data_IF_539095329553
#
_entry.id   IF_539095329553
#
_cell.length_a   1.000
_cell.length_b   1.000
_cell.length_c   1.000
_cell.angle_alpha   90.00
_cell.angle_beta   90.00
_cell.angle_gamma   90.00
#
_symmetry.space_group_name_H-M   'P 1'
#
loop_
_entity.id
_entity.type
_entity.pdbx_description
1 polymer ?
#
# COMPACT_ATOMS: atom_id res chain seq x y z
N UNK A 1 -11.17 6.73 -31.54
CA UNK A 1 -10.68 5.71 -32.02
C UNK A 1 -9.37 6.36 -32.46
N UNK A 2 -8.33 5.70 -31.68
CA UNK A 2 -6.92 5.75 -32.14
C UNK A 2 -6.58 6.11 -33.27
N UNK A 3 -6.24 6.47 -34.42
CA UNK A 3 -5.42 6.58 -35.77
C UNK A 3 -4.62 5.79 -35.88
N UNK A 4 -4.49 4.94 -36.52
CA UNK A 4 -3.47 3.77 -36.21
C UNK A 4 -2.76 4.75 -37.45
N UNK A 5 -1.44 5.26 -37.09
CA UNK A 5 -0.62 5.77 -38.54
C UNK A 5 0.07 4.11 -39.26
N UNK A 6 -0.75 3.73 -40.40
CA UNK A 6 -0.13 2.86 -40.70
C UNK A 6 1.20 2.86 -42.12
N UNK A 7 2.25 4.18 -40.92
CA UNK A 7 3.63 4.55 -41.59
C UNK A 7 4.75 3.27 -40.97
N UNK A 8 4.70 2.05 -40.41
CA UNK A 8 5.69 1.25 -39.97
C UNK A 8 5.88 0.76 -41.45
N UNK A 9 7.53 1.29 -41.90
CA UNK A 9 8.62 0.41 -42.44
C UNK A 9 7.96 -0.09 -43.49
N UNK A 10 7.73 0.04 -44.62
CA UNK A 10 8.28 -0.74 -45.56
C UNK A 10 9.69 -0.16 -46.32
N UNK A 11 10.42 -0.76 -45.97
CA UNK A 11 11.86 -0.64 -46.37
C UNK A 11 11.71 -0.49 -48.61
N UNK A 12 12.07 0.38 -48.53
CA UNK A 12 12.27 0.47 -50.50
C UNK A 12 11.46 0.30 -51.29
N UNK A 13 10.80 1.17 -51.93
CA UNK A 13 10.35 0.61 -53.56
C UNK A 13 9.79 1.72 -53.97
N UNK A 14 9.99 2.47 -55.25
CA UNK A 14 9.17 2.95 -55.69
C UNK A 14 7.71 3.84 -55.47
N UNK A 15 7.26 4.49 -55.93
CA UNK A 15 6.23 5.64 -55.10
C UNK A 15 4.85 4.42 -55.80
N UNK A 16 4.93 3.82 -56.83
CA UNK A 16 4.14 2.79 -57.37
C UNK A 16 3.83 2.18 -56.54
N UNK A 17 4.64 1.35 -55.75
CA UNK A 17 4.44 0.34 -55.26
C UNK A 17 4.08 0.52 -53.57
N UNK A 18 3.81 1.76 -53.28
CA UNK A 18 3.09 2.43 -52.26
C UNK A 18 1.88 2.39 -52.38
N UNK A 19 1.33 3.29 -53.56
CA UNK A 19 -0.12 3.09 -53.77
C UNK A 19 -0.74 2.11 -54.50
N UNK A 20 0.18 0.95 -55.01
CA UNK A 20 -1.06 -0.11 -55.00
C UNK A 20 -0.51 -0.70 -54.22
N UNK A 21 0.03 -1.13 -52.78
CA UNK A 21 -0.39 -1.66 -51.79
C UNK A 21 -1.14 -1.13 -50.79
N UNK A 22 -1.40 0.41 -50.98
CA UNK A 22 -2.64 1.08 -50.35
C UNK A 22 -4.01 0.31 -50.24
N UNK A 23 -3.97 0.28 -52.13
CA UNK A 23 -5.73 0.24 -52.41
C UNK A 23 -5.78 -1.33 -52.27
N UNK A 24 -5.35 -2.63 -52.58
CA UNK A 24 -5.18 -3.76 -51.80
C UNK A 24 -5.45 -4.01 -50.35
N UNK A 25 -4.52 -3.16 -49.52
CA UNK A 25 -4.82 -3.38 -48.04
C UNK A 25 -6.76 -2.36 -47.63
N UNK A 26 -6.72 -1.61 -48.25
CA UNK A 26 -8.03 -1.28 -48.11
C UNK A 26 -8.83 -2.42 -48.32
N UNK A 27 -8.81 -2.79 -49.43
CA UNK A 27 -9.82 -3.92 -49.88
C UNK A 27 -9.84 -5.01 -48.96
N UNK A 28 -8.44 -5.46 -48.69
CA UNK A 28 -8.15 -6.46 -47.17
C UNK A 28 -9.19 -6.18 -46.12
N UNK A 29 -9.21 -4.65 -45.94
CA UNK A 29 -9.67 -4.63 -44.96
C UNK A 29 -11.09 -4.30 -44.74
N UNK A 30 -11.29 -4.32 -45.79
CA UNK A 30 -12.97 -4.47 -45.99
C UNK A 30 -13.61 -5.48 -46.24
N UNK A 31 -13.07 -6.52 -46.59
CA UNK A 31 -13.15 -8.12 -47.00
C UNK A 31 -13.27 -8.65 -45.97
N UNK A 32 -11.62 -8.57 -45.27
CA UNK A 32 -11.21 -9.70 -44.38
C UNK A 32 -10.59 -10.76 -44.92
N UNK A 33 -10.29 -10.83 -46.35
CA UNK A 33 -9.80 -11.95 -47.20
C UNK A 33 -8.89 -11.65 -47.57
N UNK A 34 -7.80 -12.79 -47.68
CA UNK A 34 -6.35 -12.94 -48.28
C UNK A 34 -6.65 -12.59 -49.93
N UNK A 35 -6.06 -11.44 -50.68
CA UNK A 35 -6.54 -11.27 -52.08
C UNK A 35 -4.70 -11.38 -52.43
N UNK A 36 -4.52 -11.83 -54.06
CA UNK A 36 -4.10 -11.77 -54.97
C UNK A 36 -3.84 -10.64 -55.98
N UNK A 37 -2.94 -9.89 -56.04
CA UNK A 37 -2.86 -9.05 -57.29
C UNK A 37 -1.77 -8.82 -57.80
N UNK A 38 -1.69 -8.58 -59.32
CA UNK A 38 -0.60 -8.02 -59.83
C UNK A 38 -0.60 -6.66 -60.23
N UNK A 39 0.90 -6.18 -60.15
CA UNK A 39 1.35 -5.08 -60.30
C UNK A 39 2.25 -4.76 -61.29
N UNK A 40 1.67 -3.83 -62.23
CA UNK A 40 2.57 -4.04 -63.43
C UNK A 40 3.23 -2.98 -63.74
N UNK A 41 3.93 -3.04 -63.25
CA UNK A 41 5.63 -2.05 -63.30
C UNK A 41 6.88 -2.78 -64.04
N UNK A 42 8.02 -2.11 -64.40
CA UNK A 42 8.67 -2.07 -65.66
C UNK A 42 9.24 -4.11 -65.28
N UNK A 43 8.79 -4.57 -64.14
CA UNK A 43 8.93 -6.51 -64.46
C UNK A 43 7.67 -6.36 -63.44
N UNK A 44 6.77 -7.59 -64.43
CA UNK A 44 5.24 -7.93 -63.63
C UNK A 44 6.00 -8.57 -62.50
N UNK A 45 5.14 -7.79 -61.30
CA UNK A 45 5.42 -8.53 -59.79
C UNK A 45 3.71 -8.92 -59.33
N UNK A 46 3.53 -10.22 -58.76
CA UNK A 46 2.53 -10.62 -58.08
C UNK A 46 2.63 -10.67 -56.37
N UNK A 47 1.80 -9.73 -55.91
CA UNK A 47 1.35 -9.52 -54.68
C UNK A 47 0.47 -10.57 -53.94
N UNK A 48 0.52 -10.79 -52.88
CA UNK A 48 -0.16 -11.72 -51.89
C UNK A 48 -0.41 -11.23 -50.66
N UNK A 49 -1.53 -10.09 -50.16
CA UNK A 49 -2.40 -9.45 -49.00
C UNK A 49 -2.80 -10.36 -48.22
N UNK A 50 -2.44 -10.41 -46.80
CA UNK A 50 -3.22 -11.52 -46.51
C UNK A 50 -2.94 -10.69 -44.37
N UNK A 51 -4.39 -10.61 -44.40
CA UNK A 51 -5.11 -9.75 -42.92
C UNK A 51 -4.57 -10.60 -41.87
N UNK A 52 -4.09 -9.95 -40.68
CA UNK A 52 -3.68 -10.13 -39.58
C UNK A 52 -4.86 -9.96 -38.75
N UNK A 53 -5.95 -11.44 -38.46
CA UNK A 53 -7.12 -11.20 -37.66
C UNK A 53 -6.96 -11.66 -36.49
N UNK A 54 -7.51 -10.74 -35.45
CA UNK A 54 -7.52 -11.75 -34.16
C UNK A 54 -9.35 -11.19 -33.66
N UNK A 55 -10.41 -12.56 -33.73
CA UNK A 55 -10.77 -12.67 -33.62
C UNK A 55 -12.13 -11.87 -34.67
N UNK A 56 -13.25 -10.61 -34.24
CA UNK A 56 -13.19 -10.35 -35.11
C UNK A 56 -12.63 -8.66 -35.71
N UNK A 57 -11.44 -8.77 -35.46
CA UNK A 57 -10.57 -7.76 -35.58
C UNK A 57 -9.46 -7.49 -36.35
N UNK A 58 -8.94 -7.02 -37.70
CA UNK A 58 -7.87 -7.16 -38.25
C UNK A 58 -6.91 -5.97 -37.50
N UNK A 59 -6.02 -6.39 -37.29
CA UNK A 59 -4.70 -5.77 -36.56
C UNK A 59 -3.95 -4.71 -37.60
N UNK A 60 -3.44 -5.50 -38.30
CA UNK A 60 -2.37 -5.43 -39.79
C UNK A 60 -2.95 -5.86 -41.26
N UNK A 61 -2.12 -5.97 -41.75
CA UNK A 61 -2.16 -6.60 -43.25
C UNK A 61 -0.65 -6.97 -43.22
N UNK A 62 -0.20 -8.03 -43.88
CA UNK A 62 0.78 -8.55 -44.43
C UNK A 62 0.84 -8.60 -45.81
N UNK A 63 1.65 -7.71 -46.72
CA UNK A 63 2.08 -7.95 -47.99
C UNK A 63 2.88 -8.70 -48.58
N UNK A 64 3.46 -9.82 -49.11
CA UNK A 64 4.65 -10.07 -49.64
C UNK A 64 4.30 -9.77 -51.23
N UNK A 65 5.55 -9.95 -52.11
CA UNK A 65 5.92 -9.56 -53.19
C UNK A 65 6.45 -10.66 -53.67
N UNK A 66 6.32 -11.20 -54.89
CA UNK A 66 7.35 -11.86 -55.45
C UNK A 66 7.24 -11.86 -57.48
N UNK A 67 8.61 -11.53 -57.79
CA UNK A 67 8.45 -11.68 -59.35
C UNK A 67 7.85 -12.72 -60.02
N UNK A 68 6.99 -11.96 -61.23
CA UNK A 68 6.79 -13.15 -61.81
C UNK A 68 6.87 -14.34 -62.78
N UNK A 69 8.55 -14.50 -62.76
CA UNK A 69 9.50 -15.35 -63.54
C UNK A 69 8.87 -16.75 -62.87
N UNK A 70 8.23 -17.30 -61.32
CA UNK A 70 8.39 -18.12 -60.76
C UNK A 70 6.92 -19.10 -60.68
N UNK A 71 5.87 -18.49 -61.40
CA UNK A 71 4.65 -19.27 -61.24
C UNK A 71 3.59 -18.60 -60.53
N UNK A 72 2.26 -19.03 -60.60
CA UNK A 72 1.49 -18.41 -59.50
C UNK A 72 1.74 -18.72 -58.02
N UNK A 73 0.89 -18.03 -57.02
CA UNK A 73 0.95 -18.13 -55.73
C UNK A 73 0.48 -19.81 -55.04
N UNK A 74 1.45 -20.83 -55.54
CA UNK A 74 0.91 -22.39 -54.47
C UNK A 74 0.09 -22.26 -53.31
N UNK A 75 -1.34 -22.78 -53.62
CA UNK A 75 -2.22 -23.41 -52.64
C UNK A 75 -1.32 -23.03 -51.30
N UNK A 76 -0.35 -24.17 -51.08
CA UNK A 76 0.10 -24.41 -50.14
C UNK A 76 0.81 -23.42 -49.11
N UNK A 77 1.49 -22.31 -50.21
CA UNK A 77 2.12 -21.04 -49.82
C UNK A 77 0.93 -20.49 -49.16
N UNK A 78 0.39 -20.36 -49.37
CA UNK A 78 -1.26 -19.55 -49.19
C UNK A 78 -1.71 -20.16 -48.09
N UNK A 79 -1.76 -21.15 -47.58
CA UNK A 79 -2.09 -22.06 -46.59
C UNK A 79 -1.15 -21.71 -45.59
N UNK A 80 0.07 -21.90 -45.82
CA UNK A 80 1.09 -21.26 -45.04
C UNK A 80 1.26 -20.06 -43.94
N UNK A 81 1.22 -19.00 -44.86
CA UNK A 81 1.02 -18.19 -44.76
C UNK A 81 -0.04 -17.46 -43.50
N UNK A 82 -1.64 -17.91 -44.54
CA UNK A 82 -2.40 -17.95 -42.86
C UNK A 82 -2.36 -18.37 -42.05
N UNK A 83 -1.75 -19.29 -41.63
CA UNK A 83 -1.02 -19.49 -40.33
C UNK A 83 0.20 -19.22 -39.14
N UNK A 84 0.59 -18.43 -40.46
CA UNK A 84 1.75 -17.76 -40.06
C UNK A 84 0.77 -16.40 -39.37
N UNK A 85 0.02 -16.35 -40.48
CA UNK A 85 -0.68 -14.71 -40.13
C UNK A 85 -1.66 -14.66 -38.78
N UNK A 86 -2.07 -16.20 -38.30
CA UNK A 86 -2.94 -16.26 -37.33
C UNK A 86 -2.24 -16.02 -36.29
N UNK A 87 -0.68 -16.53 -36.28
CA UNK A 87 0.11 -16.64 -34.73
C UNK A 87 0.70 -15.09 -34.85
N UNK A 88 0.64 -14.61 -35.88
CA UNK A 88 1.35 -13.42 -35.84
C UNK A 88 0.40 -12.21 -35.05
N UNK A 89 -0.54 -12.33 -35.65
CA UNK A 89 -2.12 -12.11 -35.09
C UNK A 89 -2.33 -11.60 -33.43
N UNK A 90 -2.18 -13.08 -33.19
CA UNK A 90 -2.10 -13.53 -31.95
C UNK A 90 -1.21 -12.48 -31.13
N UNK A 91 0.02 -12.83 -31.53
CA UNK A 91 1.20 -12.43 -30.60
C UNK A 91 0.84 -10.74 -30.68
N UNK A 92 0.79 -10.47 -31.75
CA UNK A 92 0.50 -8.75 -31.44
C UNK A 92 -0.58 -8.57 -30.57
N UNK A 93 -2.22 -8.79 -31.17
CA UNK A 93 -3.03 -8.82 -29.62
C UNK A 93 -2.21 -9.09 -28.14
N UNK A 94 -1.67 -10.31 -28.16
CA UNK A 94 -0.74 -10.17 -26.99
C UNK A 94 -0.07 -9.42 -26.46
N UNK A 95 0.59 -9.04 -27.37
CA UNK A 95 1.73 -7.77 -27.19
C UNK A 95 1.09 -6.08 -26.48
N UNK A 96 -0.36 -5.96 -27.46
CA UNK A 96 -1.26 -4.63 -27.27
C UNK A 96 -1.67 -4.59 -25.78
N UNK A 97 -2.25 -5.91 -25.30
CA UNK A 97 -2.74 -6.78 -24.34
C UNK A 97 -1.69 -6.33 -23.09
N UNK A 98 -0.84 -6.04 -23.27
CA UNK A 98 0.06 -6.60 -22.10
C UNK A 98 1.05 -5.19 -22.09
N UNK A 99 1.10 -4.27 -23.13
CA UNK A 99 1.08 -2.81 -22.98
C UNK A 99 0.16 -2.16 -21.97
N UNK A 100 -1.08 -2.34 -22.60
CA UNK A 100 -2.26 -1.79 -22.22
C UNK A 100 -2.26 -2.38 -20.19
N UNK A 101 -2.23 -3.21 -19.89
CA UNK A 101 -2.31 -3.58 -18.95
C UNK A 101 -0.87 -3.15 -17.47
N UNK A 102 0.49 -2.90 -18.25
CA UNK A 102 1.61 -1.83 -17.58
C UNK A 102 1.07 -0.42 -17.61
N UNK A 103 0.79 -0.23 -18.99
CA UNK A 103 0.22 1.46 -18.72
C UNK A 103 -0.97 1.42 -17.31
N UNK A 104 -2.05 0.84 -17.32
CA UNK A 104 -3.09 1.00 -16.75
C UNK A 104 -2.33 0.52 -15.16
N UNK A 105 -1.51 -0.65 -14.73
CA UNK A 105 -1.22 -0.68 -13.88
C UNK A 105 -0.13 0.77 -13.53
N UNK A 106 1.25 1.39 -14.03
CA UNK A 106 1.72 2.64 -14.08
C UNK A 106 1.06 3.70 -13.65
N UNK A 107 -0.18 3.63 -14.06
CA UNK A 107 -1.47 4.83 -13.53
C UNK A 107 -1.47 4.66 -12.39
N UNK A 108 -2.31 3.36 -12.18
CA UNK A 108 -2.42 2.85 -10.55
C UNK A 108 -1.58 3.26 -9.75
N UNK A 109 -0.15 3.10 -10.09
CA UNK A 109 0.90 3.29 -9.03
C UNK A 109 1.12 4.80 -8.51
N UNK A 110 1.10 5.45 -9.53
CA UNK A 110 0.90 6.65 -9.71
C UNK A 110 0.02 7.80 -8.76
N UNK A 111 -1.38 7.35 -8.90
CA UNK A 111 -2.57 7.53 -8.01
C UNK A 111 -2.12 7.26 -6.64
N UNK A 112 -1.66 6.01 -6.35
CA UNK A 112 -1.89 5.28 -5.07
C UNK A 112 -0.08 6.11 -4.57
N UNK A 113 0.50 6.47 -5.67
CA UNK A 113 2.15 7.50 -4.89
C UNK A 113 1.21 8.63 -3.90
N UNK A 114 0.07 9.25 -4.66
CA UNK A 114 -0.26 10.85 -3.97
C UNK A 114 -0.94 10.16 -2.69
N UNK A 115 -2.21 9.48 -2.79
CA UNK A 115 -2.58 8.65 -1.69
C UNK A 115 -1.35 8.83 -0.89
N UNK A 116 -0.53 7.88 -1.06
CA UNK A 116 0.62 7.54 0.07
C UNK A 116 1.44 8.88 0.72
N UNK A 117 1.54 9.77 -0.21
CA UNK A 117 1.82 11.59 0.03
C UNK A 117 0.91 11.46 1.18
N UNK A 118 -0.02 11.87 0.92
CA UNK A 118 -1.33 12.13 1.75
C UNK A 118 -1.52 11.81 2.50
N UNK A 119 -1.54 10.78 3.00
CA UNK A 119 -1.58 10.01 4.42
C UNK A 119 -0.57 10.10 5.18
N UNK A 120 0.80 10.43 4.35
CA UNK A 120 2.36 10.55 5.46
C UNK A 120 2.09 11.63 6.18
N UNK A 121 1.51 12.97 4.91
CA UNK A 121 1.43 14.28 5.69
C UNK A 121 -0.03 14.53 6.91
N UNK A 122 -0.61 13.42 6.64
CA UNK A 122 -1.80 13.62 7.72
C UNK A 122 -1.39 13.03 8.88
N UNK A 123 -0.02 12.37 8.73
CA UNK A 123 0.79 11.69 10.07
C UNK A 123 2.10 12.02 10.76
N UNK A 124 1.97 13.15 9.74
CA UNK A 124 3.38 14.16 9.96
C UNK A 124 2.91 15.34 11.19
N UNK A 125 3.11 15.04 12.23
CA UNK A 125 3.10 15.74 13.00
C UNK A 125 4.49 16.34 13.75
N UNK A 126 4.86 17.84 12.98
CA UNK A 126 5.95 18.25 14.02
C UNK A 126 5.54 17.95 15.71
N UNK A 127 6.41 16.42 16.09
CA UNK A 127 6.43 16.49 17.54
C UNK A 127 7.43 17.44 18.26
N UNK A 128 6.33 18.45 19.04
CA UNK A 128 6.57 19.66 19.61
C UNK A 128 7.82 19.29 20.84
N UNK A 129 8.51 20.16 20.83
CA UNK A 129 9.89 20.07 22.28
C UNK A 129 8.83 20.77 23.34
N UNK A 130 9.10 19.51 24.35
CA UNK A 130 8.53 19.57 25.47
C UNK A 130 8.94 19.36 26.48
N UNK A 131 9.51 20.20 27.62
CA UNK A 131 10.29 20.27 28.54
C UNK A 131 9.74 19.25 29.16
N UNK A 132 11.12 18.51 29.73
CA UNK A 132 10.48 17.13 30.44
C UNK A 132 9.80 15.95 29.58
N UNK A 133 9.44 15.63 28.57
CA UNK A 133 8.87 14.76 27.52
C UNK A 133 9.33 14.44 26.05
N UNK A 134 9.93 13.58 25.91
CA UNK A 134 10.50 12.94 24.33
C UNK A 134 9.40 12.16 23.78
N UNK A 135 8.97 12.67 22.72
CA UNK A 135 7.91 11.77 22.15
C UNK A 135 8.48 11.40 20.43
N UNK A 136 8.83 10.57 20.28
CA UNK A 136 9.05 10.03 18.82
C UNK A 136 7.59 8.71 18.22
N UNK A 137 7.65 9.13 17.22
CA UNK A 137 6.52 8.36 16.29
C UNK A 137 6.67 7.79 14.84
N UNK A 138 7.23 6.45 14.48
CA UNK A 138 7.17 6.22 13.42
C UNK A 138 6.29 5.31 12.78
N UNK A 139 5.86 5.58 11.81
CA UNK A 139 4.45 4.62 11.09
C UNK A 139 5.13 4.01 9.32
N UNK A 140 5.66 3.08 9.04
CA UNK A 140 5.53 2.29 8.07
C UNK A 140 4.93 0.99 7.48
N UNK A 141 3.97 2.01 6.20
CA UNK A 141 3.38 0.92 5.57
C UNK A 141 3.87 -0.43 4.91
N UNK A 142 3.01 -1.15 5.02
CA UNK A 142 3.32 -2.89 4.32
C UNK A 142 2.96 -2.35 2.71
N UNK A 143 2.16 -1.41 2.35
CA UNK A 143 1.83 -1.41 0.81
C UNK A 143 2.15 0.01 0.74
N UNK A 144 1.49 0.72 -0.95
CA UNK A 144 1.71 1.85 -0.63
C UNK A 144 0.77 2.76 -0.09
N UNK A 145 -0.21 2.24 0.30
CA UNK A 145 -1.39 3.36 1.89
C UNK A 145 -1.39 2.38 2.92
N UNK A 146 -1.73 2.28 4.25
CA UNK A 146 -2.16 1.14 5.51
C UNK A 146 -3.18 1.99 5.87
N UNK A 147 -3.63 1.20 6.92
CA UNK A 147 -4.75 1.22 7.74
C UNK A 147 -4.25 1.83 9.56
N UNK A 148 -2.79 1.41 9.58
CA UNK A 148 -2.04 1.95 10.73
C UNK A 148 -2.44 3.58 10.87
N UNK A 149 -2.20 3.86 11.96
CA UNK A 149 -2.09 5.75 12.42
C UNK A 149 -1.48 5.78 13.87
N UNK A 150 -0.94 6.90 14.05
CA UNK A 150 -0.61 7.69 15.43
C UNK A 150 -1.57 8.52 15.11
N UNK A 151 -1.70 9.38 16.30
CA UNK A 151 -2.36 11.18 16.72
C UNK A 151 -0.76 11.25 17.78
N UNK A 152 -0.35 12.35 17.93
CA UNK A 152 0.22 13.29 19.00
C UNK A 152 -0.74 15.02 19.17
N UNK A 153 -1.18 15.09 19.90
CA UNK A 153 -2.19 16.14 20.07
C UNK A 153 -1.99 16.57 21.79
N UNK A 154 -1.40 18.14 21.89
CA UNK A 154 -0.95 18.67 22.67
C UNK A 154 -2.30 19.56 22.56
N UNK A 155 -3.30 19.38 24.37
CA UNK A 155 -3.71 20.04 24.44
C UNK A 155 -3.30 21.28 25.16
N UNK A 156 -4.60 22.55 24.90
CA UNK A 156 -4.39 23.78 25.45
C UNK A 156 -4.07 24.15 26.81
N UNK A 157 -4.89 22.98 27.66
CA UNK A 157 -4.40 22.59 29.19
C UNK A 157 -3.05 22.46 29.36
N UNK A 158 -2.23 21.98 28.51
CA UNK A 158 -1.15 21.37 28.84
C UNK A 158 -0.82 19.78 28.56
N UNK A 159 -1.60 18.99 28.85
CA UNK A 159 -2.04 17.52 28.15
C UNK A 159 -1.39 16.80 27.13
N UNK A 160 -0.42 16.23 27.23
CA UNK A 160 -0.03 15.41 25.85
C UNK A 160 -0.92 13.91 24.99
N UNK A 161 -1.30 14.24 24.39
CA UNK A 161 -2.34 13.16 24.04
C UNK A 161 -1.42 12.39 22.93
N UNK A 162 -1.41 11.10 23.13
CA UNK A 162 -0.75 9.57 22.12
C UNK A 162 -1.82 8.56 21.81
N UNK A 163 -2.38 8.52 20.82
CA UNK A 163 -3.10 7.55 19.90
C UNK A 163 -2.51 6.66 19.25
N UNK A 164 -2.34 5.32 19.10
CA UNK A 164 -1.70 4.23 18.10
C UNK A 164 -2.84 3.48 17.99
N UNK A 165 -3.49 3.56 16.38
CA UNK A 165 -4.66 2.50 15.82
C UNK A 165 -4.48 2.02 14.64
N UNK A 166 -5.19 0.61 14.46
CA UNK A 166 -5.55 0.10 13.19
C UNK A 166 -6.79 0.35 12.48
N UNK A 167 -6.72 -0.04 11.66
CA UNK A 167 -7.83 0.01 10.93
C UNK A 167 -7.99 -1.43 10.45
N UNK A 168 -9.19 -2.29 10.43
CA UNK A 168 -9.19 -3.62 10.14
C UNK A 168 -9.12 -3.51 8.38
N UNK A 169 -8.68 -4.76 7.88
CA UNK A 169 -8.16 -4.74 6.39
C UNK A 169 -6.75 -3.51 5.84
N UNK A 170 -6.56 -4.15 4.69
CA UNK A 170 -5.27 -3.57 4.18
C UNK A 170 -5.80 -2.54 2.36
N UNK A 171 -4.86 -1.21 2.56
CA UNK A 171 -4.89 -0.46 1.12
C UNK A 171 -5.86 0.87 1.62
N UNK A 172 -6.31 0.83 -0.11
CA UNK A 172 -7.08 2.10 0.15
C UNK A 172 -8.26 2.23 1.28
N UNK A 173 -9.26 1.35 1.52
CA UNK A 173 -10.06 1.42 2.27
C UNK A 173 -9.99 1.30 3.59
N UNK A 174 -9.07 0.81 3.88
CA UNK A 174 -8.25 0.79 5.32
C UNK A 174 -8.24 2.89 5.27
N UNK A 175 -7.11 2.93 4.69
CA UNK A 175 -6.50 4.83 4.41
C UNK A 175 -7.42 5.77 4.98
N UNK A 176 -8.91 5.37 4.14
CA UNK A 176 -10.14 5.92 4.33
C UNK A 176 -10.40 6.31 5.20
N UNK A 177 -10.57 5.00 6.30
CA UNK A 177 -10.75 5.14 7.31
C UNK A 177 -10.09 5.10 8.69
N UNK A 178 -9.01 5.45 8.37
CA UNK A 178 -7.75 6.08 8.92
C UNK A 178 -7.91 7.68 9.23
N UNK A 179 -7.55 8.37 7.51
CA UNK A 179 -7.96 9.69 7.64
C UNK A 179 -9.52 10.29 8.41
N UNK A 180 -10.54 9.22 7.88
CA UNK A 180 -12.01 10.14 9.15
C UNK A 180 -11.51 9.53 10.86
N UNK A 181 -11.14 8.88 11.18
CA UNK A 181 -10.82 8.15 12.27
C UNK A 181 -9.95 9.44 13.36
N UNK A 182 -8.73 9.58 12.87
CA UNK A 182 -7.82 10.77 12.67
C UNK A 182 -8.67 12.45 12.76
N UNK A 183 -9.30 12.18 12.01
CA UNK A 183 -9.99 13.37 11.55
C UNK A 183 -11.32 14.11 12.79
N UNK A 184 -11.79 12.63 12.92
CA UNK A 184 -12.90 12.93 14.42
C UNK A 184 -11.97 12.89 15.66
N UNK A 185 -11.23 12.19 15.71
CA UNK A 185 -10.26 12.00 16.73
C UNK A 185 -9.75 13.78 17.38
N UNK A 186 -9.15 14.04 16.03
CA UNK A 186 -8.32 15.53 16.27
C UNK A 186 -9.38 16.58 16.80
N UNK A 187 -11.21 16.13 16.56
CA UNK A 187 -11.54 17.41 16.96
C UNK A 187 -12.40 16.88 18.11
N UNK A 188 -12.77 15.49 18.81
CA UNK A 188 -12.93 15.47 20.28
C UNK A 188 -11.80 15.37 21.41
N UNK A 189 -10.30 15.80 20.67
CA UNK A 189 -8.83 16.32 21.36
C UNK A 189 -9.49 17.67 21.81
N UNK A 190 -9.55 18.05 20.45
CA UNK A 190 -9.35 20.11 20.31
C UNK A 190 -10.75 20.22 21.34
N UNK A 191 -11.54 20.27 22.58
CA UNK A 191 -12.43 20.60 22.89
C UNK A 191 -11.82 21.76 23.82
N UNK A 192 -12.21 22.55 24.24
CA UNK A 192 -11.97 23.94 25.30
C UNK A 192 -11.69 22.67 26.87
N UNK A 193 -12.28 21.89 27.33
CA UNK A 193 -12.19 21.41 28.29
C UNK A 193 -10.95 19.48 27.66
N UNK A 194 -9.83 18.96 28.26
CA UNK A 194 -9.41 18.12 28.32
C UNK A 194 -10.04 16.57 28.50
N UNK A 195 -11.06 15.84 27.34
CA UNK A 195 -11.80 15.03 27.52
C UNK A 195 -11.09 14.07 28.42
N UNK A 196 -11.76 12.70 28.81
CA UNK A 196 -11.47 11.64 29.64
C UNK A 196 -11.24 10.95 28.19
N UNK A 197 -10.26 9.76 28.06
CA UNK A 197 -9.81 8.68 26.99
C UNK A 197 -11.00 7.66 26.97
N UNK A 198 -11.98 7.25 27.73
CA UNK A 198 -13.18 6.73 27.90
C UNK A 198 -14.15 7.50 26.99
N UNK A 199 -13.93 8.88 26.80
CA UNK A 199 -15.31 9.29 26.23
C UNK A 199 -14.68 9.97 25.01
N UNK A 200 -13.37 9.95 24.86
CA UNK A 200 -13.07 10.17 23.58
C UNK A 200 -13.36 9.18 22.83
N UNK A 201 -13.37 7.63 23.13
CA UNK A 201 -13.66 6.56 22.31
C UNK A 201 -14.85 6.57 22.26
N UNK A 202 -15.57 6.49 23.55
CA UNK A 202 -17.09 6.59 23.09
C UNK A 202 -17.63 7.23 22.07
N UNK A 203 -17.24 8.86 21.69
CA UNK A 203 -17.56 9.87 21.14
C UNK A 203 -17.36 9.18 19.37
N UNK A 204 -15.81 9.09 19.64
CA UNK A 204 -15.31 8.20 18.23
C UNK A 204 -15.94 6.87 17.61
N UNK A 205 -16.31 6.04 18.69
CA UNK A 205 -17.38 5.01 18.02
C UNK A 205 -18.59 5.60 17.32
N UNK A 206 -18.95 6.46 18.28
CA UNK A 206 -20.60 6.75 17.87
C UNK A 206 -20.74 7.50 16.50
N UNK A 207 -19.26 8.46 16.22
CA UNK A 207 -19.32 9.53 15.17
C UNK A 207 -18.73 8.11 14.00
N UNK A 208 -18.11 7.14 13.79
CA UNK A 208 -17.90 5.99 12.86
C UNK A 208 -18.78 4.87 12.76
N UNK A 209 -19.55 4.70 13.37
CA UNK A 209 -20.30 3.69 13.73
C UNK A 209 -20.87 3.09 12.48
N UNK A 210 -21.55 4.09 12.03
CA UNK A 210 -22.83 3.33 10.87
C UNK A 210 -21.79 3.27 9.53
N UNK A 211 -20.61 3.60 9.34
CA UNK A 211 -19.53 3.89 8.59
C UNK A 211 -19.01 2.80 8.76
N UNK A 212 -18.26 2.24 9.59
CA UNK A 212 -17.53 0.89 9.72
C UNK A 212 -18.34 -0.22 9.63
N UNK A 213 -19.51 -0.24 10.32
CA UNK A 213 -20.72 -1.20 10.06
C UNK A 213 -20.91 -1.37 8.79
N UNK A 214 -21.27 -0.49 8.04
CA UNK A 214 -21.88 -0.82 6.88
C UNK A 214 -20.65 -1.19 5.78
N UNK A 215 -19.53 -0.98 6.43
CA UNK A 215 -18.33 -1.31 5.27
C UNK A 215 -17.51 -2.59 5.99
N UNK A 216 -18.10 -3.06 6.98
CA UNK A 216 -17.50 -4.55 7.50
C UNK A 216 -16.56 -4.02 8.20
N UNK A 217 -15.66 -3.36 8.66
CA UNK A 217 -14.79 -2.80 9.12
C UNK A 217 -14.87 -2.56 10.43
N UNK A 218 -13.67 -2.06 11.39
CA UNK A 218 -13.29 -2.43 12.71
C UNK A 218 -12.10 -1.43 13.00
N UNK A 219 -12.17 -0.41 14.61
CA UNK A 219 -10.26 -0.09 14.46
C UNK A 219 -9.98 -0.43 15.90
N UNK A 220 -8.89 -1.05 15.56
CA UNK A 220 -8.59 -0.85 17.24
C UNK A 220 -7.46 0.43 17.05
N UNK A 221 -7.73 0.89 18.74
CA UNK A 221 -6.85 2.29 19.10
C UNK A 221 -6.59 2.00 20.35
N UNK A 222 -5.51 2.46 20.81
CA UNK A 222 -4.75 2.75 22.10
C UNK A 222 -5.21 4.17 22.38
N UNK A 223 -5.63 4.78 23.15
CA UNK A 223 -5.47 6.33 23.75
C UNK A 223 -4.89 6.51 25.16
N UNK A 224 -4.09 7.74 24.95
CA UNK A 224 -3.37 7.82 26.27
C UNK A 224 -3.52 9.45 26.57
N UNK A 225 -3.87 9.66 27.88
CA UNK A 225 -3.65 10.95 27.67
C UNK A 225 -2.32 11.15 29.56
N UNK A 226 -1.13 12.12 29.04
CA UNK A 226 -0.32 12.54 30.02
C UNK A 226 -0.46 13.81 30.38
N UNK A 227 -0.54 13.87 31.66
CA UNK A 227 -0.62 15.50 32.48
C UNK A 227 1.36 15.41 32.71
N UNK A 228 1.80 16.45 32.14
CA UNK A 228 3.27 16.55 32.86
C UNK A 228 3.20 17.28 34.22
N UNK A 229 2.69 17.84 34.61
CA UNK A 229 2.70 18.84 36.04
C UNK A 229 2.31 17.69 37.29
N UNK A 230 1.37 16.77 36.84
CA UNK A 230 0.86 15.75 37.98
C UNK A 230 1.76 14.42 37.86
N UNK A 231 2.41 14.64 36.28
CA UNK A 231 3.04 12.83 36.08
C UNK A 231 1.79 11.76 35.86
N UNK A 232 0.80 12.20 35.83
CA UNK A 232 -0.79 11.37 35.65
C UNK A 232 -0.95 10.79 34.44
N UNK A 233 -0.81 9.54 34.13
CA UNK A 233 -1.58 9.37 32.69
C UNK A 233 -2.40 8.00 32.81
N UNK A 234 -3.59 9.00 31.94
CA UNK A 234 -4.85 8.41 31.78
C UNK A 234 -5.07 7.19 30.48
N UNK A 235 -5.32 6.36 30.46
CA UNK A 235 -5.67 5.35 29.25
C UNK A 235 -6.93 4.92 29.01
N UNK A 236 -6.88 4.45 27.66
CA UNK A 236 -8.20 3.74 27.23
C UNK A 236 -7.38 2.99 25.77
N UNK A 237 -8.14 1.42 25.63
CA UNK A 237 -7.71 0.70 24.78
C UNK A 237 -9.26 0.25 24.48
N UNK A 238 -9.03 0.58 23.13
CA UNK A 238 -10.36 -0.01 22.28
C UNK A 238 -9.84 -1.58 21.36
N UNK A 239 -9.27 -2.87 22.00
CA UNK A 239 -9.05 -3.76 21.04
C UNK A 239 -7.99 -3.72 20.43
N UNK A 240 -6.88 -2.49 20.73
CA UNK A 240 -5.49 -2.63 20.59
C UNK A 240 -4.45 -3.50 21.42
N UNK A 241 -3.30 -3.52 20.71
CA UNK A 241 -1.93 -3.96 21.40
C UNK A 241 -1.81 -3.51 22.84
N UNK A 242 -1.45 -4.08 23.59
CA UNK A 242 -1.73 -3.23 24.94
C UNK A 242 -0.71 -2.32 25.05
N UNK A 243 0.09 -1.28 25.48
CA UNK A 243 0.86 -0.28 25.19
C UNK A 243 1.61 -0.60 26.99
N UNK A 244 2.99 -0.84 26.86
CA UNK A 244 4.21 -1.01 27.57
C UNK A 244 4.96 0.12 28.61
N UNK A 245 5.22 -0.34 29.61
CA UNK A 245 5.49 0.74 30.26
C UNK A 245 6.86 0.59 31.01
N UNK A 246 8.17 0.67 31.07
CA UNK A 246 9.09 0.58 31.87
C UNK A 246 9.78 1.50 32.45
N UNK A 247 10.89 1.81 33.57
CA UNK A 247 11.39 2.63 33.63
C UNK A 247 13.18 1.84 33.33
N UNK A 248 13.77 3.16 33.51
CA UNK A 248 15.23 2.85 32.75
C UNK A 248 16.36 1.60 33.67
N UNK A 249 15.68 1.51 34.90
CA UNK A 249 16.40 0.86 35.98
C UNK A 249 15.76 -0.52 35.32
N UNK A 250 14.53 -1.18 35.24
CA UNK A 250 13.78 -1.82 34.93
C UNK A 250 14.53 -2.53 33.50
N UNK A 251 14.50 -2.16 32.60
CA UNK A 251 15.07 -2.31 30.81
C UNK A 251 16.27 -2.79 30.90
N UNK A 252 17.46 -2.93 32.82
CA UNK A 252 18.95 -3.47 32.29
C UNK A 252 19.04 -4.64 33.32
N UNK A 253 17.50 -5.08 33.64
CA UNK A 253 17.33 -6.49 34.41
C UNK A 253 16.72 -7.45 32.99
N UNK A 254 17.33 -8.29 33.12
CA UNK A 254 17.18 -9.46 32.01
C UNK A 254 16.17 -10.16 32.10
N UNK A 255 15.82 -9.84 33.50
CA UNK A 255 14.39 -10.99 34.23
C UNK A 255 13.45 -10.44 34.58
N UNK A 256 13.12 -9.01 34.44
CA UNK A 256 12.22 -8.10 34.47
C UNK A 256 11.43 -8.67 33.00
N UNK A 257 9.91 -7.67 33.63
CA UNK A 257 8.80 -7.85 32.26
C UNK A 257 8.12 -6.49 32.76
N UNK A 258 7.81 -6.09 31.43
CA UNK A 258 7.09 -4.10 31.36
C UNK A 258 5.67 -4.25 31.78
N UNK A 259 5.59 -3.42 32.59
CA UNK A 259 4.03 -3.11 32.99
C UNK A 259 3.15 -3.38 31.71
N UNK A 260 1.92 -3.90 31.19
CA UNK A 260 1.48 -4.05 30.72
C UNK A 260 0.17 -3.18 30.49
N UNK A 261 -0.29 -1.73 30.19
CA UNK A 261 -1.30 -1.18 30.35
C UNK A 261 -2.67 -2.14 29.75
N UNK A 262 -3.31 -3.05 30.77
CA UNK A 262 -4.17 -3.90 30.18
C UNK A 262 -6.05 -4.01 30.20
N UNK A 263 -6.56 -2.46 30.64
CA UNK A 263 -7.52 -1.96 30.76
C UNK A 263 -7.77 -2.14 29.01
N UNK A 264 -9.23 -3.04 28.69
CA UNK A 264 -9.07 -3.40 27.89
C UNK A 264 -10.31 -3.25 27.62
N UNK A 265 -11.45 -2.39 26.24
CA UNK A 265 -12.53 -2.66 25.80
C UNK A 265 -12.78 -3.52 24.38
N UNK A 266 -13.48 -3.75 23.39
CA UNK A 266 -13.81 -3.67 22.17
C UNK A 266 -13.13 -3.21 21.55
N UNK A 267 -12.98 -3.33 20.06
CA UNK A 267 -12.63 -2.46 19.11
C UNK A 267 -13.72 -2.13 18.59
N UNK A 268 -13.40 -0.52 17.89
CA UNK A 268 -14.62 0.29 17.52
C UNK A 268 -15.35 -0.03 16.11
N UNK A 269 -16.73 -0.04 16.05
CA UNK A 269 -17.43 -0.59 15.19
C UNK A 269 -17.58 -1.68 15.15
N UNK A 270 -17.31 -2.28 16.42
CA UNK A 270 -18.11 -4.29 16.65
C UNK A 270 -19.49 -3.72 17.38
N UNK A 271 -19.36 -2.86 18.01
CA UNK A 271 -20.99 -2.84 19.72
C UNK A 271 -21.44 -1.37 19.44
N UNK A 272 -22.93 -1.00 19.24
CA UNK A 272 -23.29 0.25 18.54
C UNK A 272 -22.66 1.45 20.09
N UNK A 273 -22.57 0.69 20.95
CA UNK A 273 -22.18 1.72 22.23
C UNK A 273 -21.09 0.55 22.78
N UNK A 274 -19.37 2.13 22.52
CA UNK A 274 -18.31 1.49 23.01
C UNK A 274 -18.94 1.92 25.08
N UNK A 275 -17.97 0.52 25.79
CA UNK A 275 -17.95 0.64 26.83
C UNK A 275 -16.51 0.04 27.50
N UNK A 276 -15.68 0.67 28.34
CA UNK A 276 -14.88 0.18 28.99
C UNK A 276 -14.15 1.30 29.67
N UNK A 277 -13.80 0.37 31.32
CA UNK A 277 -13.14 1.90 32.01
C UNK A 277 -11.32 2.58 31.42
N UNK A 278 -11.34 3.69 32.07
CA UNK A 278 -10.49 4.39 31.62
C UNK A 278 -9.18 3.53 32.62
N UNK A 279 -8.09 3.23 32.62
CA UNK A 279 -6.94 3.08 33.43
C UNK A 279 -6.38 4.53 33.88
N UNK A 280 -5.49 4.32 34.60
CA UNK A 280 -4.48 5.43 35.30
C UNK A 280 -3.22 4.87 36.12
N UNK A 281 -2.40 5.71 35.73
CA UNK A 281 -0.70 5.10 36.06
C UNK A 281 -0.01 6.71 36.26
N UNK A 282 1.04 6.53 37.34
CA UNK A 282 1.80 7.45 37.61
C UNK A 282 3.39 7.12 37.02
N UNK A 283 3.75 7.97 35.93
CA UNK A 283 5.10 8.16 35.05
C UNK A 283 5.91 9.08 35.98
N UNK A 284 6.79 8.65 36.64
CA UNK A 284 7.88 9.25 36.92
C UNK A 284 9.14 9.41 35.93
N UNK A 285 9.98 10.49 36.16
CA UNK A 285 11.03 10.62 35.26
C UNK A 285 12.05 9.46 35.32
N UNK A 286 12.48 9.26 33.92
CA UNK A 286 13.10 7.45 33.63
C UNK A 286 12.13 7.13 33.11
N UNK A 287 11.11 7.18 33.09
CA UNK A 287 9.57 6.00 32.76
C UNK A 287 9.53 6.20 31.36
N UNK A 288 9.66 5.00 30.66
CA UNK A 288 9.25 5.03 28.93
C UNK A 288 8.03 4.24 29.04
N UNK A 289 6.95 4.85 27.91
CA UNK A 289 5.56 4.12 27.16
C UNK A 289 5.95 3.83 25.74
N UNK A 290 5.62 2.72 25.38
CA UNK A 290 5.50 2.51 24.09
C UNK A 290 4.31 2.13 23.61
N UNK A 291 3.61 2.37 22.42
CA UNK A 291 2.61 1.97 22.00
C UNK A 291 3.03 1.04 20.88
N UNK A 292 2.25 -0.08 20.46
CA UNK A 292 2.63 -0.54 19.10
C UNK A 292 1.33 -1.29 18.08
N UNK A 293 1.18 -1.40 16.89
CA UNK A 293 0.52 -2.01 15.98
C UNK A 293 1.06 -3.62 16.11
N UNK A 294 0.48 -4.48 15.82
CA UNK A 294 0.42 -5.72 15.69
C UNK A 294 1.43 -5.80 14.82
N UNK A 295 1.65 -5.19 13.36
CA UNK A 295 2.91 -5.38 12.74
C UNK A 295 4.24 -5.48 13.26
N UNK A 296 4.30 -4.79 14.22
CA UNK A 296 5.67 -5.11 14.81
C UNK A 296 5.65 -6.61 15.71
N UNK A 297 4.73 -6.95 16.54
CA UNK A 297 5.08 -8.15 17.45
C UNK A 297 4.18 -9.07 16.44
N UNK A 298 3.74 -9.16 15.31
CA UNK A 298 3.59 -10.54 14.22
C UNK A 298 4.89 -10.39 13.11
N UNK A 299 5.72 -9.76 13.25
CA UNK A 299 6.97 -9.44 12.58
C UNK A 299 7.98 -10.98 12.48
N UNK A 300 7.96 -11.82 11.70
CA UNK A 300 8.90 -12.99 11.57
C UNK A 300 10.41 -12.44 11.78
N UNK A 301 10.77 -12.96 12.92
CA UNK A 301 12.49 -12.16 13.17
C UNK A 301 13.29 -13.89 13.17
N UNK A 302 14.29 -13.59 12.25
CA UNK A 302 14.99 -14.82 12.87
C UNK A 302 15.96 -15.27 13.28
N UNK A 303 16.16 -15.03 14.62
CA UNK A 303 17.24 -14.60 15.60
C UNK A 303 16.67 -14.52 16.77
N UNK A 304 15.42 -14.33 17.42
CA UNK A 304 14.72 -13.96 18.40
C UNK A 304 14.24 -15.71 19.80
N UNK A 305 14.80 -16.22 18.93
CA UNK A 305 14.42 -17.66 19.96
C UNK A 305 15.88 -18.19 20.13
N UNK A 306 16.42 -18.74 20.96
CA UNK A 306 17.49 -19.99 21.29
C UNK A 306 17.56 -21.42 19.96
N UNK A 307 16.67 -21.45 19.31
CA UNK A 307 16.86 -22.45 18.74
C UNK A 307 16.29 -22.05 17.11
N UNK A 308 17.22 -20.77 16.48
CA UNK A 308 17.16 -20.57 15.42
C UNK A 308 15.64 -21.05 14.79
N UNK A 309 14.63 -21.20 15.01
CA UNK A 309 13.22 -21.49 14.59
C UNK A 309 12.37 -20.03 14.12
N UNK A 310 12.40 -19.58 12.61
CA UNK A 310 11.78 -18.10 12.71
C UNK A 310 10.17 -18.68 13.12
N UNK A 311 10.19 -17.17 14.00
CA UNK A 311 8.93 -17.26 14.62
C UNK A 311 8.30 -15.58 14.71
N UNK A 312 7.13 -15.19 15.05
CA UNK A 312 6.57 -14.25 15.53
C UNK A 312 7.27 -13.59 16.98
N UNK A 313 7.69 -12.23 16.88
CA UNK A 313 8.26 -11.55 17.57
C UNK A 313 7.53 -11.72 18.86
N UNK A 314 6.33 -11.25 19.21
CA UNK A 314 5.18 -11.24 19.76
C UNK A 314 6.18 -9.75 20.76
N UNK A 315 5.21 -9.68 22.24
CA UNK A 315 5.33 -8.28 22.84
C UNK A 315 6.83 -9.24 23.79
N UNK A 316 6.45 -10.08 24.06
CA UNK A 316 7.82 -10.90 24.50
C UNK A 316 8.95 -10.54 24.06
N UNK A 317 9.30 -10.88 22.83
CA UNK A 317 10.14 -10.84 21.93
C UNK A 317 10.68 -9.30 21.55
N UNK A 318 9.75 -8.69 21.66
CA UNK A 318 10.11 -7.08 21.25
C UNK A 318 10.40 -6.55 22.51
N UNK A 319 9.97 -6.78 23.72
CA UNK A 319 10.76 -6.45 24.93
C UNK A 319 12.29 -7.02 25.23
N UNK A 320 12.13 -8.39 24.83
CA UNK A 320 14.23 -8.88 24.96
C UNK A 320 14.86 -8.02 23.57
N UNK A 321 14.36 -7.73 22.50
CA UNK A 321 15.15 -6.66 22.02
C UNK A 321 15.11 -5.04 22.38
N UNK A 322 14.54 -5.16 23.00
CA UNK A 322 14.25 -3.52 23.85
C UNK A 322 15.41 -3.77 25.20
N UNK A 323 15.50 -4.70 25.66
CA UNK A 323 16.19 -4.97 26.52
C UNK A 323 18.18 -5.23 26.46
N UNK A 324 18.09 -5.42 24.70
CA UNK A 324 19.28 -5.80 24.11
C UNK A 324 19.84 -4.45 23.58
N UNK A 325 19.12 -3.31 23.51
CA UNK A 325 19.20 -1.80 23.48
C UNK A 325 18.78 -0.73 24.16
N UNK A 326 19.49 -0.94 25.37
CA UNK A 326 18.63 -0.02 26.93
C UNK A 326 19.04 1.57 26.67
N UNK A 327 19.99 1.84 25.95
CA UNK A 327 20.22 3.16 25.48
C UNK A 327 19.82 4.17 25.01
N UNK A 328 18.78 5.11 24.88
CA UNK A 328 18.40 5.71 23.71
C UNK A 328 17.71 5.23 23.02
N UNK A 329 16.55 4.87 23.51
CA UNK A 329 15.61 4.38 22.76
C UNK A 329 15.73 5.31 20.78
N UNK A 330 16.24 4.77 19.76
CA UNK A 330 15.77 5.59 18.44
C UNK A 330 14.62 4.40 17.79
N UNK A 331 13.36 5.06 17.27
CA UNK A 331 12.47 3.43 16.79
C UNK A 331 12.97 3.89 15.33
N UNK A 332 14.02 4.74 14.51
CA UNK A 332 13.97 4.14 13.05
C UNK A 332 15.23 3.11 13.46
N UNK A 333 16.15 2.73 14.28
CA UNK A 333 16.99 1.52 14.80
C UNK A 333 16.16 0.19 15.23
N UNK A 334 15.05 0.67 15.69
CA UNK A 334 14.63 -0.60 16.31
C UNK A 334 13.44 -0.52 15.14
N UNK A 335 13.17 -0.15 14.51
CA UNK A 335 12.36 -0.29 12.79
C UNK A 335 13.30 -1.48 12.18
N UNK A 336 14.25 -1.00 12.29
CA UNK A 336 15.62 -1.23 10.99
C UNK A 336 16.11 -2.52 11.34
N UNK A 337 15.62 -2.84 12.61
CA UNK A 337 16.73 -4.37 12.81
C UNK A 337 15.10 -5.36 12.84
N UNK A 338 13.90 -5.25 13.04
CA UNK A 338 13.00 -6.22 12.58
C UNK A 338 12.84 -5.79 11.06
N UNK A 339 12.85 -4.87 10.61
CA UNK A 339 13.01 -5.35 9.55
C UNK A 339 14.17 -5.83 8.53
N UNK A 340 15.30 -5.92 9.08
CA UNK A 340 16.57 -6.67 8.56
C UNK A 340 16.21 -8.33 9.35
N UNK A 341 15.46 -8.56 10.01
CA UNK A 341 15.46 -9.70 10.40
C UNK A 341 14.23 -10.34 9.63
N UNK A 342 13.23 -9.77 8.62
CA UNK A 342 11.96 -10.35 8.06
C UNK A 342 12.86 -10.54 6.55
N UNK A 343 12.11 -11.24 6.11
CA UNK A 343 12.20 -11.61 4.65
C UNK A 343 11.11 -10.61 4.03
N UNK A 344 10.66 -10.14 4.65
CA UNK A 344 8.80 -9.33 4.00
C UNK A 344 8.18 -8.92 5.08
N UNK A 345 7.62 -7.43 4.73
CA UNK A 345 6.72 -7.00 5.94
C UNK A 345 5.57 -6.99 5.44
N UNK A 346 4.94 -7.99 6.14
CA UNK A 346 3.57 -8.48 5.85
C UNK A 346 2.26 -7.61 6.17
N UNK A 347 2.61 -7.07 7.60
CA UNK A 347 1.58 -5.34 7.99
C UNK A 347 2.53 -4.29 8.25
N UNK A 348 1.26 -3.13 8.16
CA UNK A 348 2.02 -1.78 8.68
C UNK A 348 2.33 -1.90 9.83
N UNK A 349 3.34 -1.49 10.41
CA UNK A 349 4.45 -1.08 11.40
C UNK A 349 4.53 -0.05 11.89
N UNK A 350 3.65 0.35 13.35
CA UNK A 350 3.73 1.64 13.50
C UNK A 350 4.21 1.48 15.17
N UNK A 351 4.68 2.56 15.45
CA UNK A 351 5.25 2.65 17.00
C UNK A 351 5.74 4.00 17.71
N UNK A 352 4.89 4.26 18.64
CA UNK A 352 5.07 5.39 19.33
C UNK A 352 5.67 5.83 20.72
N UNK A 353 6.64 6.50 20.79
CA UNK A 353 7.00 6.25 21.93
C UNK A 353 7.17 7.46 23.00
N UNK A 354 6.87 7.53 24.55
CA UNK A 354 6.47 8.56 24.72
C UNK A 354 8.00 8.30 26.03
N UNK A 355 8.72 9.27 26.39
CA UNK A 355 9.90 8.86 27.46
C UNK A 355 9.79 10.78 28.63
N UNK A 356 9.49 10.38 29.85
CA UNK A 356 9.71 11.53 30.88
C UNK A 356 11.57 11.42 31.10
N UNK A 357 12.00 12.39 30.56
CA UNK A 357 13.14 13.03 30.93
C UNK A 357 12.83 13.99 32.11
N UNK A 358 14.25 14.34 33.29
CA UNK A 358 14.41 14.70 34.43
C UNK A 358 14.25 16.39 34.46
#
# INVERSE_FOLDING_TARGET
>A
MPSFDLQSSVTVVDDGFKHHSLAVSETVLHTGEAKIDTVDLSTAVTSLSVPLRYQQATLAIVTLYHEADGGDWAEKTSQLLNSVAEQIALAISQAKLYQRIQKQTQQMRSELEVARQIQTNLLRQSVPELDNVRIQARCLPAREVGGDFYEIFLHPQGHSWLAGGDVSGKGVPAALFMASAISVLRRELSQDRSPTPDKVMQNLNRSLWDDLVNSNCFITLALVCYDPSTHQLWYANAGHIYPMVWSETLIDDSAAEPLYLKTRGVPLGILPEWQAPAGTLTLSPGHTLLLTSDGLTEASVADVTQDGVVGMLKQTGLWALLQQHPRSLDLDKLLSIIQSGSAEQEDDQTALLLEVTA
#
